data_IF_790082133191
#
_entry.id   IF_790082133191
#
_cell.length_a   1.000
_cell.length_b   1.000
_cell.length_c   1.000
_cell.angle_alpha   90.00
_cell.angle_beta   90.00
_cell.angle_gamma   90.00
#
_symmetry.space_group_name_H-M   'P 1'
#
loop_
_entity.id
_entity.type
_entity.pdbx_description
1 polymer ?
#
# COMPACT_ATOMS: atom_id res chain seq x y z
N UNK A 1 11.59 29.01 9.89
CA UNK A 1 10.90 28.19 8.99
C UNK A 1 10.25 27.75 7.35
N UNK A 2 10.94 28.05 6.51
CA UNK A 2 9.88 29.12 5.78
C UNK A 2 8.84 27.94 5.20
N UNK A 3 7.17 27.65 5.20
CA UNK A 3 6.15 27.67 4.36
C UNK A 3 6.78 27.13 2.90
N UNK A 4 7.00 26.88 2.12
CA UNK A 4 6.90 26.88 0.81
C UNK A 4 5.90 26.43 0.40
N UNK A 5 4.54 27.57 0.23
CA UNK A 5 3.46 27.20 -0.38
C UNK A 5 3.42 26.77 -2.15
N UNK A 6 3.25 25.57 -2.08
CA UNK A 6 3.56 24.57 -3.50
C UNK A 6 2.17 25.39 -4.05
N UNK A 7 2.35 26.03 -4.47
CA UNK A 7 1.83 26.72 -5.98
C UNK A 7 0.92 25.55 -6.99
N UNK A 8 0.02 24.93 -6.37
CA UNK A 8 -0.47 23.57 -6.97
C UNK A 8 -1.37 24.34 -7.96
N UNK A 9 -0.82 24.22 -9.31
CA UNK A 9 -2.12 24.98 -10.19
C UNK A 9 -3.77 24.32 -10.27
N UNK A 10 -4.73 24.82 -9.75
CA UNK A 10 -6.04 24.10 -9.76
C UNK A 10 -6.51 23.57 -10.94
N UNK A 11 -6.06 24.43 -12.08
CA UNK A 11 -6.99 23.78 -13.30
C UNK A 11 -5.99 22.43 -13.60
N UNK A 12 -5.04 22.31 -12.88
CA UNK A 12 -4.45 20.82 -13.48
C UNK A 12 -5.00 19.87 -12.45
N UNK A 13 -5.14 20.23 -11.36
CA UNK A 13 -6.49 19.32 -9.96
C UNK A 13 -7.67 19.03 -10.13
N UNK A 14 -8.43 20.03 -10.73
CA UNK A 14 -9.94 19.81 -11.24
C UNK A 14 -9.69 18.79 -12.47
N UNK A 15 -9.93 17.65 -12.68
CA UNK A 15 -10.21 17.37 -13.97
C UNK A 15 -10.15 15.95 -14.32
N UNK A 16 -8.85 15.08 -13.14
CA UNK A 16 -8.46 13.74 -12.95
C UNK A 16 -9.74 12.86 -12.46
N UNK A 17 -10.68 12.82 -12.16
CA UNK A 17 -11.69 12.34 -11.65
C UNK A 17 -11.15 10.07 -12.43
N UNK A 18 -11.26 10.59 -13.77
CA UNK A 18 -11.03 9.34 -14.89
C UNK A 18 -9.94 9.08 -14.19
N UNK A 19 -9.02 9.50 -14.21
CA UNK A 19 -7.60 9.59 -13.77
C UNK A 19 -7.51 8.39 -12.46
N UNK A 20 -7.82 8.91 -11.41
CA UNK A 20 -8.23 8.02 -10.26
C UNK A 20 -8.76 7.16 -9.94
N UNK A 21 -9.76 7.22 -11.07
CA UNK A 21 -10.60 5.73 -11.35
C UNK A 21 -10.03 4.95 -11.86
N UNK A 22 -9.40 4.89 -12.97
CA UNK A 22 -8.18 4.50 -13.65
C UNK A 22 -7.06 3.28 -13.23
N UNK A 23 -6.69 4.52 -12.38
CA UNK A 23 -5.37 4.05 -11.28
C UNK A 23 -5.61 3.52 -9.93
N UNK A 24 -7.06 4.01 -9.66
CA UNK A 24 -7.40 2.45 -8.44
C UNK A 24 -7.71 1.25 -9.36
N UNK A 25 -8.37 1.02 -10.64
CA UNK A 25 -8.71 -0.53 -10.86
C UNK A 25 -7.90 -0.93 -11.28
N UNK A 26 -6.61 0.11 -12.17
CA UNK A 26 -4.74 -0.81 -12.11
C UNK A 26 -4.47 -1.27 -11.12
N UNK A 27 -4.31 -0.50 -10.02
CA UNK A 27 -4.22 -0.75 -8.34
C UNK A 27 -4.79 -2.19 -8.21
N UNK A 28 -5.75 -1.82 -8.22
CA UNK A 28 -6.61 -3.43 -7.54
C UNK A 28 -5.86 -4.80 -9.01
N UNK A 29 -6.38 -4.97 -9.81
CA UNK A 29 -6.11 -5.52 -10.80
C UNK A 29 -4.21 -6.01 -10.83
N UNK A 30 -3.51 -5.11 -10.79
CA UNK A 30 -1.99 -5.36 -10.42
C UNK A 30 -2.11 -5.83 -9.57
N UNK A 31 -2.36 -5.88 -7.85
CA UNK A 31 -2.17 -6.05 -6.69
C UNK A 31 -2.49 -7.76 -6.83
N UNK A 32 -3.81 -8.02 -7.26
CA UNK A 32 -4.53 -9.18 -7.25
C UNK A 32 -2.94 -10.26 -7.59
N UNK A 33 -3.23 -9.73 -9.26
CA UNK A 33 -2.24 -10.79 -9.83
C UNK A 33 -0.91 -10.64 -9.50
N UNK A 34 0.03 -9.76 -8.37
CA UNK A 34 0.65 -9.89 -7.75
C UNK A 34 0.91 -10.72 -6.35
N UNK A 35 -0.63 -10.44 -5.77
CA UNK A 35 -0.52 -11.20 -4.52
C UNK A 35 -0.60 -13.03 -5.16
N UNK A 36 -1.54 -13.38 -6.15
CA UNK A 36 -1.56 -14.42 -6.62
C UNK A 36 -0.19 -15.41 -7.05
N UNK A 37 0.37 -14.33 -7.99
CA UNK A 37 2.04 -14.71 -7.88
C UNK A 37 2.80 -14.91 -6.91
N UNK A 38 2.84 -14.60 -5.97
CA UNK A 38 3.97 -14.42 -5.33
C UNK A 38 3.29 -14.91 -4.00
N UNK A 39 2.22 -15.55 -4.05
CA UNK A 39 1.52 -16.46 -3.21
C UNK A 39 2.43 -17.37 -2.45
N UNK A 40 3.41 -18.27 -3.46
CA UNK A 40 3.41 -19.45 -2.99
C UNK A 40 5.09 -19.17 -2.47
N UNK A 41 5.71 -18.15 -2.60
CA UNK A 41 6.85 -17.20 -1.89
C UNK A 41 6.23 -17.03 -0.46
N UNK A 42 5.29 -16.35 -0.65
CA UNK A 42 4.80 -15.67 0.96
C UNK A 42 4.54 -16.81 1.47
N UNK A 43 3.85 -17.97 1.23
CA UNK A 43 3.56 -19.17 2.03
C UNK A 43 4.98 -20.09 2.74
N UNK A 44 6.20 -20.06 1.51
CA UNK A 44 7.21 -20.17 1.99
C UNK A 44 8.22 -19.36 3.25
N UNK A 45 7.77 -17.80 2.54
CA UNK A 45 8.33 -17.10 4.27
C UNK A 45 7.62 -16.94 5.21
N UNK A 46 6.33 -17.17 5.05
CA UNK A 46 5.03 -17.43 6.24
C UNK A 46 6.09 -18.92 7.29
N UNK A 47 6.29 -20.23 6.71
CA UNK A 47 6.79 -21.30 7.30
C UNK A 47 7.97 -21.42 7.76
N UNK A 48 8.94 -20.15 7.27
CA UNK A 48 10.20 -20.29 7.68
C UNK A 48 10.38 -19.29 8.89
N UNK A 49 9.91 -17.99 8.76
CA UNK A 49 9.20 -16.95 10.12
C UNK A 49 8.73 -17.57 11.09
N UNK A 50 7.54 -18.45 11.29
CA UNK A 50 7.44 -19.28 12.23
C UNK A 50 8.21 -20.63 12.81
N UNK A 51 9.16 -20.93 11.81
CA UNK A 51 10.20 -22.29 12.45
C UNK A 51 11.41 -21.03 13.53
N UNK A 52 11.96 -20.51 12.94
CA UNK A 52 12.69 -19.65 13.35
C UNK A 52 12.81 -18.29 14.70
N UNK A 53 11.60 -18.08 14.94
CA UNK A 53 10.70 -16.87 15.44
C UNK A 53 10.13 -17.52 16.39
N UNK A 54 9.04 -18.52 16.25
CA UNK A 54 7.95 -19.45 16.98
C UNK A 54 6.42 -18.24 17.20
N UNK A 55 6.77 -16.63 16.60
CA UNK A 55 6.12 -15.75 16.59
C UNK A 55 5.20 -15.97 15.04
N UNK A 56 4.09 -14.78 15.04
CA UNK A 56 3.39 -13.94 14.05
C UNK A 56 4.01 -13.72 12.73
N UNK A 57 3.94 -14.13 11.43
CA UNK A 57 4.62 -14.24 10.40
C UNK A 57 4.09 -13.09 9.52
N UNK A 58 3.12 -12.13 10.15
CA UNK A 58 2.79 -10.59 10.01
C UNK A 58 2.74 -9.82 11.41
N UNK A 59 3.25 -8.69 11.37
CA UNK A 59 3.01 -7.75 11.98
C UNK A 59 2.48 -6.45 11.24
N UNK A 60 1.93 -5.43 12.14
CA UNK A 60 0.88 -4.17 11.03
C UNK A 60 1.45 -3.07 11.98
N UNK A 61 2.11 -1.77 11.12
CA UNK A 61 2.38 -0.38 11.70
C UNK A 61 1.19 0.45 11.23
N UNK A 62 0.80 1.38 12.11
CA UNK A 62 -0.32 2.35 11.22
C UNK A 62 0.41 3.58 10.75
N UNK A 63 -0.15 3.88 10.02
CA UNK A 63 0.16 4.64 8.72
C UNK A 63 -0.90 6.32 8.73
N UNK A 64 -0.27 7.26 8.41
CA UNK A 64 -1.37 8.19 7.93
C UNK A 64 -1.55 7.99 5.80
N UNK A 65 -2.86 7.57 5.61
CA UNK A 65 -3.10 7.45 4.20
C UNK A 65 -3.99 8.80 3.79
N UNK A 66 -4.66 8.40 2.70
CA UNK A 66 -5.50 9.05 1.71
C UNK A 66 -6.45 9.96 2.83
N UNK A 67 -6.75 11.24 2.54
CA UNK A 67 -7.56 12.37 3.19
C UNK A 67 -7.23 12.17 5.27
N UNK A 68 -5.88 11.89 5.41
CA UNK A 68 -5.66 11.88 6.78
C UNK A 68 -6.36 10.89 7.28
N UNK A 69 -6.72 9.88 6.97
CA UNK A 69 -7.16 8.15 6.94
C UNK A 69 -6.08 7.49 7.81
N UNK A 70 -6.02 6.74 9.16
CA UNK A 70 -5.02 6.07 9.07
C UNK A 70 -5.29 4.89 8.64
N UNK A 71 -4.24 4.19 8.43
CA UNK A 71 -4.27 2.92 8.00
C UNK A 71 -3.45 1.83 8.33
N UNK A 72 -3.72 0.59 8.70
CA UNK A 72 -2.48 -0.67 8.96
C UNK A 72 -1.91 -1.07 7.53
N UNK A 73 -0.83 -0.98 7.72
CA UNK A 73 0.72 -1.84 6.73
C UNK A 73 0.68 -2.66 7.16
N UNK A 74 1.02 -3.58 6.42
CA UNK A 74 1.09 -5.33 6.91
C UNK A 74 2.69 -5.42 5.88
N UNK A 75 3.33 -6.15 6.81
CA UNK A 75 5.16 -6.71 6.70
C UNK A 75 5.15 -7.80 7.39
N UNK A 76 5.82 -8.67 6.45
CA UNK A 76 6.62 -9.52 7.45
C UNK A 76 7.44 -8.86 8.70
N UNK A 77 7.68 -9.99 9.54
CA UNK A 77 7.83 -9.79 10.56
C UNK A 77 9.64 -9.76 10.37
#
# INVERSE_FOLDING_TARGET
>A
MVMEKLKVNPAKVHGRYVYHAVKRLFDIIASTIGLILLSPLFLFLVIKIRHEDGGPAFYSQERIGKDEKPFKMWKFR
#
